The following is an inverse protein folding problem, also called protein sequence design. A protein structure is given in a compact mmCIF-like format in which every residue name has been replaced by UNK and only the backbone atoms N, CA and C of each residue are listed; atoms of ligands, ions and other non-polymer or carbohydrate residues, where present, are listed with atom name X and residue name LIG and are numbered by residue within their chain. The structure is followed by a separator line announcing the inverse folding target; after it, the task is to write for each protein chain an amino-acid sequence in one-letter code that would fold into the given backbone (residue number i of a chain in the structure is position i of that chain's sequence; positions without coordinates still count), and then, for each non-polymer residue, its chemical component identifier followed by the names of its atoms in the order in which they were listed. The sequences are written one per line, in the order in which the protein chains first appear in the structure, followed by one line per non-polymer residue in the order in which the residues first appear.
data_IF_263191131475
#
_entry.id   IF_263191131475
#
_cell.length_a   1.000
_cell.length_b   1.000
_cell.length_c   1.000
_cell.angle_alpha   90.00
_cell.angle_beta   90.00
_cell.angle_gamma   90.00
#
_symmetry.space_group_name_H-M   'P 1'
#
loop_
_entity.id
_entity.type
_entity.pdbx_description
1 polymer ?
#
# COMPACT_ATOMS: atom_id res chain seq x y z
N UNK A 1 -19.29 7.20 41.98
CA UNK A 1 -17.98 8.41 42.79
C UNK A 1 -16.80 7.80 42.74
N UNK A 2 -15.46 8.51 41.96
CA UNK A 2 -14.14 7.54 42.15
C UNK A 2 -14.43 7.76 43.96
N UNK A 3 -13.45 6.43 44.43
CA UNK A 3 -12.64 6.48 45.72
C UNK A 3 -12.07 7.45 46.39
N UNK A 4 -11.43 8.16 45.45
CA UNK A 4 -10.05 9.22 45.68
C UNK A 4 -11.56 10.25 45.94
N UNK A 5 -12.59 10.91 45.32
CA UNK A 5 -13.41 11.70 45.64
C UNK A 5 -14.47 11.77 46.52
N UNK A 6 -14.44 10.11 47.41
CA UNK A 6 -15.32 9.90 48.18
C UNK A 6 -14.15 10.21 49.85
N UNK A 7 -13.07 10.10 49.45
CA UNK A 7 -12.27 10.19 50.35
C UNK A 7 -11.57 11.77 50.46
N UNK A 8 -12.34 12.63 49.66
CA UNK A 8 -11.57 13.96 49.89
C UNK A 8 -13.16 14.86 50.52
N UNK A 9 -14.07 14.27 50.12
CA UNK A 9 -15.37 14.42 51.03
C UNK A 9 -15.48 13.84 52.27
N UNK A 10 -14.77 12.80 52.65
CA UNK A 10 -14.66 12.64 54.14
C UNK A 10 -13.73 13.25 54.77
N UNK A 11 -12.18 13.80 54.24
CA UNK A 11 -11.43 14.55 55.00
C UNK A 11 -11.84 16.26 54.94
N UNK A 12 -12.69 16.46 54.25
CA UNK A 12 -13.34 17.80 54.30
C UNK A 12 -14.31 18.02 55.70
N UNK A 13 -15.51 16.84 55.95
CA UNK A 13 -16.29 16.51 57.26
C UNK A 13 -15.37 16.23 57.91
N UNK A 14 -14.34 16.04 58.37
CA UNK A 14 -13.23 15.62 59.53
C UNK A 14 -13.01 17.11 60.17
N UNK A 15 -12.53 17.79 58.64
CA UNK A 15 -12.06 18.72 59.23
C UNK A 15 -13.44 19.89 59.89
N UNK A 16 -14.27 20.08 59.18
CA UNK A 16 -15.50 20.40 59.46
C UNK A 16 -16.28 20.26 60.95
N UNK A 17 -15.89 18.85 60.91
CA UNK A 17 -16.23 18.08 62.35
C UNK A 17 -15.01 18.77 63.57
N UNK A 18 -13.68 18.74 63.38
CA UNK A 18 -12.97 19.06 64.22
C UNK A 18 -13.25 20.95 64.22
N UNK A 19 -13.31 21.42 63.49
CA UNK A 19 -13.92 22.75 63.84
C UNK A 19 -14.96 23.23 64.61
N UNK A 20 -15.71 22.35 64.67
CA UNK A 20 -17.15 22.28 65.49
C UNK A 20 -16.52 21.93 66.83
N UNK A 21 -15.56 20.78 67.49
CA UNK A 21 -15.61 20.39 68.28
C UNK A 21 -16.14 18.89 68.64
N UNK A 22 -16.34 18.68 67.42
CA UNK A 22 -17.52 17.52 67.15
C UNK A 22 -16.47 16.25 67.25
N UNK A 23 -15.49 15.62 68.28
CA UNK A 23 -14.87 14.86 68.38
C UNK A 23 -15.49 13.29 67.69
N UNK A 24 -16.40 13.00 68.25
CA UNK A 24 -17.20 11.50 67.63
C UNK A 24 -17.35 11.31 66.61
N UNK A 25 -17.71 12.68 65.54
CA UNK A 25 -17.87 12.62 64.46
C UNK A 25 -16.55 13.03 63.28
N UNK A 26 -15.99 13.54 64.55
CA UNK A 26 -14.29 13.52 63.36
C UNK A 26 -13.74 11.91 63.57
N UNK A 27 -13.60 11.49 64.50
CA UNK A 27 -13.27 10.54 64.86
C UNK A 27 -13.90 8.89 63.73
N UNK A 28 -15.22 9.28 63.67
CA UNK A 28 -15.68 8.84 62.67
C UNK A 28 -15.56 8.81 61.13
N UNK A 29 -15.33 10.06 60.52
CA UNK A 29 -14.63 10.24 59.43
C UNK A 29 -13.52 9.67 59.45
N UNK A 30 -12.26 10.03 60.72
CA UNK A 30 -11.18 9.28 60.29
C UNK A 30 -10.93 7.77 59.70
N UNK A 31 -12.18 6.97 60.54
CA UNK A 31 -12.39 5.15 60.70
C UNK A 31 -12.82 5.27 59.12
N UNK A 32 -13.25 6.43 58.61
CA UNK A 32 -14.39 6.06 57.33
C UNK A 32 -13.05 6.48 56.17
N UNK A 33 -11.65 7.02 56.17
CA UNK A 33 -10.53 7.67 55.83
C UNK A 33 -9.79 6.22 55.58
N UNK A 34 -9.69 5.68 56.78
CA UNK A 34 -8.50 4.72 56.75
C UNK A 34 -9.20 3.45 56.31
N UNK A 35 -10.67 3.06 56.12
CA UNK A 35 -10.99 2.39 54.98
C UNK A 35 -10.89 2.39 54.05
N UNK A 36 -11.32 3.22 53.23
CA UNK A 36 -11.46 3.97 52.06
C UNK A 36 -9.89 3.99 51.35
N UNK A 37 -8.89 4.34 52.54
CA UNK A 37 -7.19 4.29 52.01
C UNK A 37 -6.61 2.70 51.54
N UNK A 38 -7.32 2.14 52.80
CA UNK A 38 -7.44 0.84 52.47
C UNK A 38 -7.72 -0.13 51.36
N UNK A 39 -9.50 0.42 50.72
CA UNK A 39 -9.87 -0.20 49.57
C UNK A 39 -9.09 0.37 48.25
N UNK A 40 -8.81 1.80 48.26
CA UNK A 40 -7.82 2.48 47.38
C UNK A 40 -6.07 1.26 47.07
N UNK A 41 -5.70 1.32 48.36
CA UNK A 41 -4.19 0.61 48.47
C UNK A 41 -4.45 -0.70 47.98
N UNK A 42 -5.64 -1.78 48.07
CA UNK A 42 -5.95 -3.14 48.12
C UNK A 42 -6.32 -3.05 46.41
N UNK A 43 -6.94 -2.10 46.13
CA UNK A 43 -7.39 -2.09 44.32
C UNK A 43 -6.28 -2.01 43.54
N UNK A 44 -5.24 -0.84 44.26
CA UNK A 44 -4.09 -0.90 43.53
C UNK A 44 -2.91 -2.35 43.18
N UNK A 45 -3.13 -3.14 44.13
CA UNK A 45 -2.21 -4.20 43.91
C UNK A 45 -3.02 -5.28 43.06
N UNK A 46 -3.95 -5.41 43.11
CA UNK A 46 -5.03 -6.94 42.20
C UNK A 46 -5.49 -5.97 40.57
N UNK A 47 -5.03 -4.59 40.12
CA UNK A 47 -5.65 -3.98 38.58
C UNK A 47 -4.32 -3.70 38.54
N UNK A 48 -2.67 -3.84 38.90
CA UNK A 48 -1.71 -4.04 37.58
C UNK A 48 -1.96 -4.38 36.22
N UNK A 49 -2.73 -3.40 35.24
CA UNK A 49 -2.68 -3.95 34.04
C UNK A 49 -1.69 -3.86 33.23
N UNK A 50 -0.28 -5.21 33.26
CA UNK A 50 0.70 -5.19 32.66
C UNK A 50 -0.06 -5.52 31.19
N UNK A 51 0.46 -4.45 30.54
CA UNK A 51 0.63 -4.49 29.12
C UNK A 51 1.79 -5.52 28.58
N UNK A 52 1.60 -6.58 27.99
CA UNK A 52 2.76 -7.42 27.48
C UNK A 52 3.17 -6.56 25.81
N UNK A 53 4.25 -7.13 25.16
CA UNK A 53 4.59 -6.96 23.92
C UNK A 53 3.87 -6.87 23.39
N UNK A 54 3.50 -7.99 23.13
CA UNK A 54 1.93 -8.11 22.18
C UNK A 54 1.08 -7.61 22.28
N UNK A 55 0.17 -7.05 23.39
CA UNK A 55 -0.82 -6.28 23.62
C UNK A 55 -0.19 -5.02 22.86
N UNK A 56 0.74 -4.26 22.92
CA UNK A 56 1.36 -3.34 22.57
C UNK A 56 1.38 -3.46 20.80
N UNK A 57 1.97 -4.61 20.58
CA UNK A 57 2.20 -4.45 19.04
C UNK A 57 0.55 -4.55 18.54
N UNK A 58 -0.60 -5.49 19.15
CA UNK A 58 -1.87 -5.62 18.73
C UNK A 58 -2.66 -4.56 18.91
N UNK A 59 -2.35 -3.40 19.54
CA UNK A 59 -2.80 -1.97 19.63
C UNK A 59 -2.31 -1.37 18.11
N UNK A 60 -1.16 -1.33 17.91
CA UNK A 60 0.01 -0.30 17.17
C UNK A 60 -0.90 -1.17 15.81
N UNK A 61 -0.90 -2.39 15.42
CA UNK A 61 -2.00 -2.91 14.37
C UNK A 61 -2.95 -2.23 14.23
N UNK A 62 -4.18 -2.40 15.15
CA UNK A 62 -5.34 -2.11 15.14
C UNK A 62 -4.98 -0.23 14.56
N UNK A 63 -4.83 0.37 15.43
CA UNK A 63 -4.58 1.91 14.80
C UNK A 63 -3.95 2.04 13.66
N UNK A 64 -2.67 1.54 13.27
CA UNK A 64 -2.27 1.95 11.68
C UNK A 64 -2.69 0.57 10.41
N UNK A 65 -3.54 -0.36 10.76
CA UNK A 65 -3.85 -1.94 10.04
C UNK A 65 -2.46 -2.17 9.37
N UNK A 66 -1.26 -1.77 10.45
CA UNK A 66 -0.27 -3.00 9.95
C UNK A 66 0.62 -4.02 10.79
N UNK A 67 0.59 -5.15 10.38
CA UNK A 67 0.82 -5.90 11.38
C UNK A 67 1.91 -6.10 11.72
N UNK A 68 2.64 -5.27 13.06
CA UNK A 68 3.68 -5.19 13.94
C UNK A 68 4.14 -6.62 14.97
N UNK A 69 3.00 -7.67 15.07
CA UNK A 69 3.36 -9.11 15.94
C UNK A 69 4.63 -9.51 15.45
N UNK A 70 5.30 -10.07 16.98
CA UNK A 70 6.71 -10.27 16.81
C UNK A 70 7.54 -10.53 15.26
N UNK A 71 8.54 -10.07 15.49
CA UNK A 71 9.55 -9.39 14.24
C UNK A 71 10.54 -10.86 15.08
N UNK A 72 10.46 -12.08 14.33
CA UNK A 72 11.31 -13.76 14.69
C UNK A 72 11.58 -14.62 13.64
N UNK A 73 10.04 -15.16 13.45
CA UNK A 73 10.66 -16.74 12.60
C UNK A 73 9.55 -15.88 11.39
N UNK A 74 8.21 -15.65 11.83
CA UNK A 74 7.07 -15.07 10.86
C UNK A 74 7.65 -14.16 9.85
N UNK A 75 8.18 -13.13 10.18
CA UNK A 75 8.43 -12.16 9.25
C UNK A 75 9.66 -12.81 8.50
N UNK A 76 10.98 -13.36 8.90
CA UNK A 76 11.24 -14.04 7.48
C UNK A 76 11.07 -14.96 6.74
N UNK A 77 10.12 -16.32 6.98
CA UNK A 77 9.31 -16.94 6.46
C UNK A 77 8.53 -15.98 5.39
N UNK A 78 7.57 -15.08 5.68
CA UNK A 78 7.46 -14.18 4.68
C UNK A 78 7.89 -13.63 3.78
N UNK A 79 9.47 -12.99 4.24
CA UNK A 79 10.27 -12.31 3.22
C UNK A 79 10.70 -13.33 2.74
N UNK A 80 10.85 -14.66 2.95
CA UNK A 80 11.62 -15.77 2.19
C UNK A 80 10.15 -16.11 0.90
N UNK A 81 8.99 -15.97 1.28
CA UNK A 81 8.35 -16.28 0.52
C UNK A 81 7.57 -15.13 -0.24
N UNK A 82 7.96 -13.76 -0.41
CA UNK A 82 7.91 -12.50 -0.98
C UNK A 82 7.85 -12.93 -2.29
N UNK A 83 9.28 -12.94 -2.97
CA UNK A 83 8.92 -13.48 -4.41
C UNK A 83 7.94 -14.46 -4.99
N UNK A 84 7.31 -15.34 -4.59
CA UNK A 84 6.51 -16.35 -4.85
C UNK A 84 5.07 -15.62 -4.78
N UNK A 85 4.67 -14.94 -3.73
CA UNK A 85 3.64 -14.34 -3.35
C UNK A 85 3.39 -13.16 -4.56
N UNK A 86 4.87 -12.54 -5.10
CA UNK A 86 4.61 -11.08 -6.06
C UNK A 86 4.10 -11.98 -6.86
N UNK A 87 4.73 -13.21 -7.84
CA UNK A 87 4.58 -13.80 -8.97
C UNK A 87 3.43 -14.74 -9.29
N UNK A 88 2.72 -14.79 -8.24
CA UNK A 88 1.45 -14.79 -8.38
C UNK A 88 0.33 -14.11 -9.24
N UNK A 89 0.90 -12.76 -8.74
CA UNK A 89 -0.27 -11.37 -9.09
C UNK A 89 0.87 -10.42 -10.40
N UNK A 90 2.14 -10.87 -10.27
CA UNK A 90 2.83 -10.26 -11.70
C UNK A 90 3.16 -11.06 -12.20
N UNK A 91 2.34 -10.82 -13.23
CA UNK A 91 2.65 -12.27 -14.56
C UNK A 91 3.86 -11.05 -15.76
N UNK A 92 4.33 -12.68 -15.89
CA UNK A 92 5.59 -11.75 -17.05
C UNK A 92 6.74 -11.10 -16.44
N UNK A 93 7.20 -10.62 -15.30
CA UNK A 93 7.87 -9.96 -14.68
C UNK A 93 8.68 -10.49 -13.74
N UNK A 94 9.20 -11.57 -14.02
CA UNK A 94 9.72 -12.43 -13.31
C UNK A 94 11.20 -11.84 -12.77
N UNK A 95 12.19 -10.89 -13.51
CA UNK A 95 13.25 -10.41 -13.20
C UNK A 95 13.07 -8.89 -12.27
N UNK A 96 12.15 -8.69 -12.53
CA UNK A 96 11.78 -7.44 -11.41
C UNK A 96 10.91 -7.68 -10.10
N UNK A 97 10.01 -8.88 -9.93
CA UNK A 97 10.11 -9.53 -9.02
C UNK A 97 10.97 -10.12 -8.38
N UNK A 98 12.05 -10.45 -8.71
CA UNK A 98 13.22 -10.93 -8.03
C UNK A 98 14.33 -9.81 -7.07
N UNK A 99 14.20 -8.82 -8.46
CA UNK A 99 15.20 -7.33 -8.12
C UNK A 99 14.41 -7.11 -6.76
N UNK A 100 13.38 -6.45 -6.79
CA UNK A 100 12.84 -5.58 -5.60
C UNK A 100 12.39 -6.78 -4.03
N UNK A 101 12.29 -8.14 -4.63
CA UNK A 101 12.25 -8.83 -3.66
C UNK A 101 13.80 -9.24 -2.91
N UNK A 102 15.16 -9.30 -3.46
CA UNK A 102 15.91 -9.03 -3.11
C UNK A 102 16.70 -7.62 -2.33
N UNK A 103 16.15 -6.81 -2.84
CA UNK A 103 16.44 -5.71 -2.32
C UNK A 103 15.77 -5.53 -0.70
N UNK A 104 14.00 -5.93 -0.89
CA UNK A 104 13.75 -5.65 0.41
C UNK A 104 14.17 -6.87 1.33
N UNK A 105 14.28 -7.90 1.10
CA UNK A 105 14.99 -8.76 1.90
C UNK A 105 16.35 -8.30 2.55
N UNK A 106 17.22 -7.76 1.85
CA UNK A 106 18.59 -6.88 2.27
C UNK A 106 18.29 -6.27 3.44
N UNK A 107 17.06 -5.12 3.26
CA UNK A 107 17.16 -4.30 4.06
C UNK A 107 16.47 -4.48 5.24
N UNK A 108 15.38 -5.37 5.57
CA UNK A 108 14.95 -5.99 6.08
C UNK A 108 15.43 -6.97 7.08
N UNK A 109 16.78 -7.87 6.51
CA UNK A 109 17.49 -8.49 7.42
C UNK A 109 18.71 -7.48 7.89
N UNK A 110 18.61 -6.09 7.76
CA UNK A 110 20.00 -4.94 8.69
C UNK A 110 20.79 -5.25 7.96
N UNK A 111 20.64 -6.36 6.42
CA UNK A 111 22.40 -5.55 5.77
C UNK A 111 22.46 -4.32 5.00
N UNK A 112 21.78 -3.27 5.51
CA UNK A 112 22.15 -2.24 4.77
C UNK A 112 22.03 -0.70 5.75
N UNK A 113 22.01 0.57 5.79
CA UNK A 113 23.24 1.76 6.56
C UNK A 113 21.60 2.49 7.42
N UNK A 114 20.39 1.82 7.32
CA UNK A 114 19.14 2.05 7.73
C UNK A 114 18.82 3.66 7.80
N UNK A 115 19.53 4.54 7.01
CA UNK A 115 19.14 6.25 6.83
C UNK A 115 18.46 6.30 5.76
N UNK A 116 18.09 5.17 5.03
CA UNK A 116 17.96 5.46 3.40
C UNK A 116 16.49 4.28 3.78
N UNK A 117 15.43 5.05 2.74
CA UNK A 117 13.57 4.58 2.74
C UNK A 117 14.10 2.53 2.66
N UNK A 118 13.61 2.14 2.81
CA UNK A 118 13.01 0.22 2.97
C UNK A 118 13.48 -0.41 1.74
N UNK A 119 13.36 0.60 0.09
CA UNK A 119 13.80 0.05 -1.33
C UNK A 119 13.22 1.50 -2.06
N UNK A 120 14.02 1.81 -2.75
CA UNK A 120 13.95 3.40 -3.66
C UNK A 120 13.99 2.21 -5.30
N UNK A 121 13.23 2.49 -5.88
CA UNK A 121 12.92 1.35 -7.73
C UNK A 121 12.75 2.40 -8.31
N UNK A 122 13.61 2.38 -9.55
CA UNK A 122 12.89 2.97 -11.00
C UNK A 122 12.37 1.87 -11.90
N UNK A 123 11.35 1.76 -11.93
CA UNK A 123 10.45 0.86 -13.27
C UNK A 123 10.44 1.42 -14.49
N UNK A 124 11.21 1.02 -15.17
CA UNK A 124 11.05 1.29 -16.48
C UNK A 124 10.48 -0.21 -17.33
N UNK A 125 9.64 0.77 -18.42
CA UNK A 125 9.14 0.18 -19.70
C UNK A 125 8.04 0.47 -20.39
N UNK A 126 7.21 0.15 -21.12
CA UNK A 126 6.11 -0.10 -21.75
C UNK A 126 4.96 0.72 -20.52
N UNK A 127 3.61 0.59 -21.10
CA UNK A 127 2.92 1.05 -20.48
C UNK A 127 1.58 -0.39 -20.56
N UNK A 128 0.81 -0.39 -19.03
CA UNK A 128 0.39 -1.83 -19.08
C UNK A 128 0.84 -2.90 -19.13
N UNK A 129 2.20 -2.83 -18.94
CA UNK A 129 3.13 -4.31 -18.31
C UNK A 129 3.20 -4.98 -17.00
N UNK A 130 2.73 -4.12 -16.06
CA UNK A 130 2.65 -4.34 -14.60
C UNK A 130 3.12 -3.71 -13.57
N UNK A 131 4.24 -2.51 -14.05
CA UNK A 131 4.79 -1.36 -13.21
C UNK A 131 4.02 -1.11 -11.92
N UNK A 132 2.81 -0.50 -12.20
CA UNK A 132 1.79 -0.40 -11.32
C UNK A 132 1.00 -1.14 -10.42
N UNK A 133 1.06 -2.43 -11.01
CA UNK A 133 0.32 -3.92 -10.15
C UNK A 133 1.29 -4.04 -9.19
N UNK A 134 2.79 -4.40 -9.73
CA UNK A 134 3.93 -4.53 -8.60
C UNK A 134 3.86 -3.83 -7.34
N UNK A 135 3.95 -2.35 -7.60
CA UNK A 135 3.31 -1.67 -6.34
C UNK A 135 2.19 -1.97 -5.62
N UNK A 136 1.24 -2.30 -6.40
CA UNK A 136 0.22 -2.64 -5.40
C UNK A 136 0.14 -3.94 -4.58
N UNK A 137 0.90 -5.06 -5.35
CA UNK A 137 0.85 -6.28 -4.82
C UNK A 137 2.20 -6.08 -3.70
N UNK A 138 3.32 -5.11 -3.55
CA UNK A 138 4.34 -5.10 -2.49
C UNK A 138 3.47 -4.71 -1.67
N UNK A 139 2.41 -3.17 -1.78
CA UNK A 139 1.66 -2.59 -0.75
C UNK A 139 0.82 -3.68 0.68
N UNK A 140 0.32 -4.44 -0.78
CA UNK A 140 -0.70 -5.88 0.24
C UNK A 140 0.40 -6.32 0.68
N UNK A 141 1.35 -6.99 0.25
CA UNK A 141 2.40 -7.90 0.80
C UNK A 141 3.01 -7.61 2.60
N UNK A 142 3.30 -6.05 2.01
CA UNK A 142 4.36 -5.70 3.52
C UNK A 142 3.08 -4.86 4.63
N UNK A 143 2.09 -4.17 3.69
CA UNK A 143 1.74 -3.31 4.64
C UNK A 143 0.11 -3.83 4.66
N UNK A 144 0.19 -4.84 4.06
CA UNK A 144 -1.55 -5.39 4.73
C UNK A 144 -2.41 -4.78 4.01
N UNK A 145 -2.37 -3.69 3.02
CA UNK A 145 -3.43 -2.73 2.21
C UNK A 145 -2.31 -2.46 0.90
N UNK A 146 -3.57 -2.68 0.02
CA UNK A 146 -2.87 -2.39 -1.63
C UNK A 146 -3.33 -0.99 -1.71
N UNK A 147 -4.06 -0.17 -0.91
CA UNK A 147 -4.47 1.59 -0.32
C UNK A 147 -3.59 2.48 0.00
N UNK A 148 -2.09 1.64 0.71
CA UNK A 148 -1.05 2.21 1.29
C UNK A 148 -0.24 2.91 0.10
N UNK A 149 -0.56 3.43 -0.37
CA UNK A 149 0.32 4.31 -1.77
C UNK A 149 -0.01 5.23 -1.73
N UNK A 150 1.13 6.12 -1.97
CA UNK A 150 0.64 7.69 -2.16
C UNK A 150 0.63 7.77 -3.76
N UNK A 151 0.42 8.19 -3.98
CA UNK A 151 0.17 8.01 -5.91
C UNK A 151 0.56 9.43 -5.96
N UNK A 152 1.71 9.66 -6.70
CA UNK A 152 2.01 11.20 -7.47
C UNK A 152 2.30 11.02 -8.88
N UNK A 153 1.33 11.70 -10.04
CA UNK A 153 1.27 12.12 -10.99
C UNK A 153 2.67 13.55 -11.65
N UNK A 154 3.58 12.40 -11.83
CA UNK A 154 4.71 13.64 -12.22
C UNK A 154 4.52 14.64 -13.25
N UNK A 155 3.76 14.76 -14.24
CA UNK A 155 3.21 15.56 -14.89
C UNK A 155 2.36 16.35 -14.11
N UNK A 156 1.86 16.61 -13.21
CA UNK A 156 0.99 17.45 -12.31
C UNK A 156 2.44 18.50 -11.63
N UNK A 157 3.58 17.69 -11.77
CA UNK A 157 4.80 18.72 -11.28
C UNK A 157 5.75 18.99 -12.43
N UNK A 158 5.11 19.19 -13.53
CA UNK A 158 6.25 19.70 -14.83
C UNK A 158 6.48 20.77 -14.60
N UNK A 159 6.12 21.94 -13.96
CA UNK A 159 5.96 23.68 -13.67
C UNK A 159 7.36 23.52 -12.22
N UNK A 160 7.88 24.04 -12.24
CA UNK A 160 9.16 24.69 -11.31
C UNK A 160 8.21 25.12 -9.49
N UNK A 161 6.76 25.98 -10.39
CA UNK A 161 6.22 26.49 -9.03
C UNK A 161 5.63 25.10 -8.13
N UNK A 162 5.27 23.91 -8.77
CA UNK A 162 4.84 22.46 -8.24
C UNK A 162 5.31 22.03 -6.88
N UNK A 163 6.60 22.17 -7.07
CA UNK A 163 7.92 22.32 -5.79
C UNK A 163 7.03 22.46 -4.39
N UNK A 164 6.02 23.62 -4.49
CA UNK A 164 5.38 24.27 -3.17
C UNK A 164 3.96 22.87 -3.00
N UNK A 165 3.45 22.30 -4.22
CA UNK A 165 2.66 21.26 -3.99
C UNK A 165 3.38 19.63 -3.23
N UNK A 166 4.23 19.61 -3.24
CA UNK A 166 5.17 18.74 -2.50
C UNK A 166 5.71 18.93 -1.53
N UNK A 167 6.06 20.04 -0.63
CA UNK A 167 6.75 20.04 0.69
C UNK A 167 5.86 21.56 1.14
N UNK A 168 4.88 21.36 0.51
CA UNK A 168 4.11 22.78 1.12
C UNK A 168 4.16 24.70 0.60
N UNK A 169 3.88 25.36 1.33
CA UNK A 169 4.71 26.76 0.81
C UNK A 169 4.90 27.62 2.20
N UNK A 170 6.05 28.29 1.90
CA UNK A 170 6.57 28.51 3.24
C UNK A 170 5.43 29.93 3.95
N UNK A 171 5.73 30.00 5.30
CA UNK A 171 5.49 31.10 6.29
C UNK A 171 4.64 32.26 5.37
N UNK A 172 3.73 32.83 4.96
CA UNK A 172 3.37 33.69 4.89
C UNK A 172 2.79 33.95 3.44
N UNK A 173 2.58 32.73 2.86
CA UNK A 173 2.29 32.56 1.37
C UNK A 173 0.61 31.96 1.36
N UNK A 174 0.01 32.33 0.58
CA UNK A 174 -1.67 31.83 0.13
C UNK A 174 -1.46 30.20 -0.11
N UNK A 175 -2.12 28.98 0.85
CA UNK A 175 -1.96 28.07 0.86
C UNK A 175 -1.11 27.39 1.79
N UNK A 176 -0.79 28.64 3.05
CA UNK A 176 0.44 27.84 4.02
C UNK A 176 -0.20 27.05 5.24
N UNK A 177 -1.67 27.01 5.17
CA UNK A 177 -2.33 25.85 6.31
C UNK A 177 -3.16 25.04 5.24
N UNK A 178 -2.83 24.81 4.02
CA UNK A 178 -3.25 23.91 3.19
C UNK A 178 -2.76 22.61 3.03
N UNK A 179 -1.62 22.19 4.01
CA UNK A 179 -0.05 21.71 3.40
C UNK A 179 -1.29 19.88 3.53
N UNK A 180 -2.18 19.27 4.02
CA UNK A 180 -2.77 18.39 4.09
C UNK A 180 -2.67 17.60 2.68
N UNK A 181 -2.68 18.02 1.39
CA UNK A 181 -2.84 17.24 0.74
C UNK A 181 -0.88 17.09 0.48
N UNK A 182 -0.34 17.38 0.68
CA UNK A 182 1.38 16.97 0.48
C UNK A 182 1.95 16.02 0.27
N UNK A 183 3.12 15.76 0.15
CA UNK A 183 3.70 14.46 0.04
C UNK A 183 3.84 14.35 1.67
N UNK A 184 4.58 15.31 2.05
CA UNK A 184 5.60 15.46 3.60
C UNK A 184 4.15 14.90 4.43
N UNK A 185 2.99 15.87 4.16
CA UNK A 185 1.91 15.39 5.15
C UNK A 185 1.61 14.04 4.98
N UNK A 186 1.38 13.88 4.00
CA UNK A 186 0.96 12.77 3.18
C UNK A 186 1.64 10.93 4.35
N UNK A 187 2.61 11.33 4.06
CA UNK A 187 3.69 10.53 4.26
C UNK A 187 3.83 10.54 6.49
N UNK A 188 4.20 11.57 6.64
CA UNK A 188 3.80 12.23 7.94
C UNK A 188 2.50 11.10 8.89
N UNK A 189 1.47 11.09 8.10
CA UNK A 189 0.06 10.55 8.50
C UNK A 189 0.37 8.89 8.27
N UNK A 190 1.17 8.26 7.08
CA UNK A 190 1.22 6.99 7.10
C UNK A 190 3.04 7.14 6.34
N UNK A 191 3.57 6.33 7.55
CA UNK A 191 5.02 6.63 7.26
C UNK A 191 5.39 5.42 6.88
N UNK A 192 4.31 4.02 7.06
CA UNK A 192 4.55 2.75 6.29
C UNK A 192 4.12 2.96 4.86
N UNK A 193 4.52 3.37 4.02
CA UNK A 193 3.85 3.78 3.15
C UNK A 193 4.32 3.21 1.19
N UNK A 194 4.03 3.24 0.08
CA UNK A 194 4.56 3.27 -1.38
C UNK A 194 4.52 4.47 -1.66
N UNK A 195 5.50 5.54 -1.81
CA UNK A 195 5.22 6.30 -2.42
C UNK A 195 5.84 6.10 -3.95
N UNK A 196 4.58 6.66 -4.97
CA UNK A 196 4.85 5.99 -6.42
C UNK A 196 4.93 6.80 -7.04
N UNK A 197 5.91 7.83 -7.74
CA UNK A 197 6.36 8.52 -8.73
C UNK A 197 5.35 8.39 -9.80
N UNK A 198 4.77 8.36 -10.68
CA UNK A 198 4.42 8.21 -11.65
C UNK A 198 4.75 8.73 -13.04
N UNK A 199 5.60 8.28 -14.02
CA UNK A 199 5.89 8.75 -15.43
C UNK A 199 7.20 10.23 -14.68
N UNK A 200 8.13 9.60 -13.81
CA UNK A 200 8.71 10.70 -13.32
C UNK A 200 9.81 11.71 -14.41
N UNK A 201 10.15 11.03 -15.99
CA UNK A 201 10.92 11.77 -16.65
C UNK A 201 9.66 13.27 -16.94
N UNK A 202 8.42 13.06 -16.32
CA UNK A 202 7.89 14.69 -16.56
C UNK A 202 8.06 15.40 -15.59
N UNK A 203 8.11 15.28 -14.64
CA UNK A 203 8.80 16.62 -13.73
C UNK A 203 10.01 17.12 -13.83
N UNK A 204 9.42 18.54 -13.14
CA UNK A 204 10.33 19.28 -13.17
C UNK A 204 11.63 19.10 -12.61
N UNK A 205 12.72 19.29 -13.21
CA UNK A 205 14.54 19.19 -12.54
C UNK A 205 14.29 18.98 -11.06
N UNK A 206 13.57 20.52 -10.71
CA UNK A 206 13.92 21.03 -8.89
C UNK A 206 13.22 19.82 -8.11
N UNK A 207 12.15 19.31 -8.60
CA UNK A 207 11.42 18.28 -8.27
C UNK A 207 12.33 17.17 -7.91
N UNK A 208 12.96 16.73 -9.47
CA UNK A 208 13.99 15.69 -9.10
C UNK A 208 15.07 15.99 -8.25
N UNK A 209 15.19 17.14 -7.93
CA UNK A 209 16.31 17.18 -6.96
C UNK A 209 15.98 17.15 -5.58
N UNK A 210 14.76 17.89 -5.13
CA UNK A 210 14.79 17.42 -4.05
C UNK A 210 14.19 15.93 -3.52
N UNK A 211 13.79 15.26 -4.29
CA UNK A 211 13.28 13.60 -4.13
C UNK A 211 14.87 13.28 -3.89
N UNK A 212 15.90 13.73 -4.39
CA UNK A 212 17.61 12.88 -3.71
C UNK A 212 17.84 12.80 -2.38
N UNK A 213 16.75 14.04 -1.90
CA UNK A 213 16.75 13.81 -0.34
C UNK A 213 16.50 12.85 0.14
N UNK A 214 15.32 12.16 -0.01
CA UNK A 214 14.67 11.09 0.07
C UNK A 214 15.39 10.07 -0.01
N UNK A 215 15.83 9.64 -1.07
CA UNK A 215 16.98 8.67 -1.71
C UNK A 215 18.12 8.18 -0.71
N UNK A 216 18.39 9.75 -0.42
CA UNK A 216 19.85 9.58 -0.07
C UNK A 216 19.70 9.33 1.49
N UNK A 217 19.00 10.40 1.98
CA UNK A 217 18.93 10.63 3.31
C UNK A 217 17.86 10.20 4.79
N UNK A 218 16.63 9.67 3.35
CA UNK A 218 15.87 9.16 4.12
C UNK A 218 14.61 9.98 4.58
N UNK A 219 14.66 11.29 4.22
CA UNK A 219 14.21 12.72 5.14
C UNK A 219 13.56 13.64 3.68
N UNK A 220 12.65 14.43 4.27
CA UNK A 220 12.44 15.50 3.12
C UNK A 220 12.07 16.49 4.27
N UNK A 221 12.53 17.71 4.36
CA UNK A 221 11.85 19.19 5.21
C UNK A 221 10.96 20.12 4.42
N UNK A 222 9.70 19.86 4.86
CA UNK A 222 8.44 20.50 4.43
C UNK A 222 8.98 22.12 4.30
N UNK A 223 8.09 23.03 3.72
CA UNK A 223 7.94 24.37 2.96
C UNK A 223 7.97 24.97 4.95
N UNK A 224 7.59 24.04 6.11
CA UNK A 224 7.62 25.19 7.38
C UNK A 224 8.82 24.43 8.46
N UNK A 225 9.79 23.97 7.54
CA UNK A 225 10.88 23.35 8.20
C UNK A 225 11.04 22.35 8.99
N UNK A 226 10.03 21.65 9.17
CA UNK A 226 9.51 20.38 9.64
C UNK A 226 10.18 19.34 8.95
N UNK A 227 10.86 17.88 9.72
CA UNK A 227 11.80 17.27 8.80
C UNK A 227 10.62 15.94 9.12
N UNK A 228 10.60 15.61 7.90
CA UNK A 228 9.48 13.80 7.21
C UNK A 228 10.64 12.88 7.40
N UNK A 229 10.29 11.74 8.09
CA UNK A 229 10.80 10.74 7.89
C UNK A 229 10.18 9.63 6.79
N UNK A 230 11.00 9.48 5.82
CA UNK A 230 10.87 8.04 5.04
C UNK A 230 11.62 6.67 5.00
N UNK A 231 12.22 6.71 5.90
CA UNK A 231 13.01 5.66 6.24
C UNK A 231 12.34 4.12 6.61
N UNK A 232 10.98 4.49 7.05
CA UNK A 232 9.75 3.49 6.62
C UNK A 232 9.01 3.54 5.61
N UNK A 233 9.29 3.90 4.20
CA UNK A 233 8.25 3.92 2.95
C UNK A 233 9.40 3.22 1.95
N UNK A 234 8.59 2.36 0.45
CA UNK A 234 9.40 2.47 0.02
C UNK A 234 9.33 3.55 -1.33
N UNK A 235 9.90 4.23 -1.86
CA UNK A 235 9.94 4.65 -3.26
C UNK A 235 10.17 3.79 -4.26
N UNK A 236 9.06 4.33 -5.60
CA UNK A 236 8.87 3.59 -6.86
C UNK A 236 8.32 4.69 -7.84
N UNK A 237 9.60 4.56 -8.63
CA UNK A 237 9.38 5.94 -9.62
C UNK A 237 9.05 5.15 -10.76
N UNK A 238 7.92 5.58 -11.59
CA UNK A 238 7.50 4.92 -12.86
C UNK A 238 8.03 5.64 -14.29
N UNK A 239 8.37 4.92 -15.04
CA UNK A 239 8.92 5.65 -16.49
C UNK A 239 8.79 5.04 -16.98
N UNK A 240 8.35 5.62 -18.66
CA UNK A 240 7.99 5.35 -20.01
C UNK A 240 9.02 5.50 -21.23
N UNK A 241 9.95 6.19 -20.43
CA UNK A 241 11.58 6.76 -20.90
C UNK A 241 11.73 5.72 -22.18
N UNK A 242 12.42 5.66 -23.25
CA UNK A 242 12.91 4.42 -23.80
C UNK A 242 12.26 3.59 -24.30
N UNK A 243 10.98 3.57 -24.19
CA UNK A 243 9.77 2.77 -24.89
C UNK A 243 9.23 3.53 -26.22
N UNK A 244 9.29 4.20 -26.54
CA UNK A 244 8.41 5.09 -27.41
C UNK A 244 8.07 4.26 -28.35
N UNK A 245 6.75 4.54 -29.25
CA UNK A 245 6.45 4.17 -30.48
C UNK A 245 8.08 4.63 -31.45
N UNK A 246 8.29 3.45 -32.05
CA UNK A 246 8.95 3.42 -33.44
C UNK A 246 10.67 3.28 -33.18
N UNK A 247 10.97 2.39 -31.92
CA UNK A 247 11.95 1.21 -31.87
C UNK A 247 11.86 0.23 -32.74
N UNK A 248 13.19 0.99 -33.50
CA UNK A 248 13.45 -0.75 -34.91
C UNK A 248 13.74 -2.01 -34.07
N UNK A 249 13.12 -3.16 -34.23
CA UNK A 249 13.61 -4.16 -33.90
C UNK A 249 15.02 -4.24 -33.94
N UNK A 250 15.08 -4.11 -32.69
CA UNK A 250 17.63 -4.56 -32.65
C UNK A 250 17.48 -3.36 -31.51
N UNK A 251 16.99 -2.37 -31.48
CA UNK A 251 17.39 -1.83 -29.93
C UNK A 251 17.09 -2.06 -28.51
N UNK A 252 15.97 -2.81 -28.34
CA UNK A 252 15.68 -3.90 -27.40
C UNK A 252 16.68 -4.88 -27.18
N UNK A 253 18.42 -4.77 -27.46
CA UNK A 253 19.50 -5.38 -26.64
C UNK A 253 20.67 -4.08 -26.54
N UNK A 254 20.32 -3.51 -25.97
CA UNK A 254 20.65 -1.91 -25.56
C UNK A 254 20.75 -2.01 -24.30
N UNK A 255 21.89 -1.71 -23.26
CA UNK A 255 21.79 -1.89 -22.16
C UNK A 255 20.96 -0.71 -21.88
N UNK A 256 19.16 -1.36 -20.64
CA UNK A 256 18.50 -0.34 -19.87
C UNK A 256 19.48 1.35 -19.60
N UNK A 257 20.54 1.37 -19.36
CA UNK A 257 20.84 2.44 -18.93
C UNK A 257 21.27 3.59 -20.03
N UNK A 258 22.40 2.69 -20.84
CA UNK A 258 21.85 3.78 -21.89
C UNK A 258 20.36 4.54 -22.65
N UNK A 259 19.74 3.57 -22.50
CA UNK A 259 18.12 3.97 -23.12
C UNK A 259 18.27 5.10 -22.52
N UNK A 260 18.27 5.31 -20.77
CA UNK A 260 17.40 6.31 -19.84
C UNK A 260 18.15 7.18 -19.47
N UNK A 261 19.70 7.14 -20.05
CA UNK A 261 20.53 8.23 -19.75
C UNK A 261 20.50 9.47 -20.57
N UNK A 262 19.92 9.80 -21.56
CA UNK A 262 19.01 10.58 -22.09
C UNK A 262 17.89 11.57 -21.23
N UNK A 263 17.30 10.90 -20.39
CA UNK A 263 16.21 11.45 -19.56
C UNK A 263 16.63 11.86 -18.23
N UNK A 264 17.50 10.80 -17.49
CA UNK A 264 18.02 11.01 -16.35
C UNK A 264 18.99 11.38 -16.40
N UNK A 265 19.93 12.02 -15.45
CA UNK A 265 21.31 12.60 -14.73
C UNK A 265 21.61 11.20 -13.93
N UNK A 266 22.70 10.86 -14.69
CA UNK A 266 23.28 9.60 -13.54
C UNK A 266 23.23 9.78 -12.20
N UNK A 267 23.36 11.28 -11.65
CA UNK A 267 23.44 11.36 -10.18
C UNK A 267 22.34 10.66 -9.73
N UNK A 268 21.49 10.95 -10.25
CA UNK A 268 19.56 10.63 -10.07
C UNK A 268 19.25 8.78 -10.00
N UNK A 269 20.29 8.48 -11.26
CA UNK A 269 19.90 7.12 -11.23
C UNK A 269 20.67 6.71 -10.17
N UNK A 270 21.83 6.69 -9.64
CA UNK A 270 22.78 6.16 -8.54
C UNK A 270 22.43 6.35 -7.39
N UNK A 271 20.92 6.60 -7.23
CA UNK A 271 20.34 6.80 -6.20
C UNK A 271 19.27 5.97 -5.81
N UNK A 272 18.73 4.76 -6.52
CA UNK A 272 17.73 4.01 -6.60
C UNK A 272 18.72 2.56 -6.32
N UNK A 273 18.12 2.23 -4.93
CA UNK A 273 18.88 0.71 -4.85
C UNK A 273 18.79 -0.03 -6.50
N UNK A 274 17.43 0.01 -7.04
CA UNK A 274 17.81 -0.84 -8.47
C UNK A 274 16.69 -0.30 -9.67
N UNK A 275 17.84 -0.17 -10.61
CA UNK A 275 16.69 0.58 -12.11
C UNK A 275 16.50 -1.14 -12.51
N UNK A 276 15.12 -1.25 -12.70
CA UNK A 276 14.32 -2.42 -13.27
C UNK A 276 14.00 -2.61 -14.67
N UNK A 277 14.19 -2.70 -15.37
CA UNK A 277 13.40 -3.30 -16.58
C UNK A 277 12.27 -4.17 -16.38
N UNK A 278 11.39 -3.65 -17.35
CA UNK A 278 9.76 -4.00 -17.26
C UNK A 278 9.97 -4.48 -18.70
N UNK A 279 9.90 -6.02 -19.09
CA UNK A 279 9.46 -6.36 -20.49
C UNK A 279 8.44 -6.22 -21.31
N UNK A 280 7.82 -6.27 -22.24
CA UNK A 280 6.98 -6.55 -23.24
C UNK A 280 5.91 -7.99 -22.60
N UNK A 281 4.76 -7.96 -22.66
CA UNK A 281 4.32 -8.95 -22.40
C UNK A 281 3.95 -10.12 -23.56
N UNK A 282 4.33 -11.08 -23.77
CA UNK A 282 4.14 -12.18 -24.68
C UNK A 282 2.93 -12.88 -24.79
N UNK A 283 2.12 -14.17 -25.18
CA UNK A 283 0.96 -14.60 -25.46
C UNK A 283 0.81 -15.08 -24.27
N UNK A 284 1.60 -15.97 -24.01
CA UNK A 284 1.39 -16.83 -22.73
C UNK A 284 1.49 -16.11 -21.56
N UNK A 285 2.03 -14.79 -21.10
CA UNK A 285 1.83 -13.74 -20.16
C UNK A 285 -0.10 -13.48 -20.04
N UNK A 286 0.04 -13.10 -21.74
CA UNK A 286 -1.66 -12.75 -21.77
C UNK A 286 -2.64 -13.53 -21.42
N UNK A 287 -1.92 -14.55 -21.43
CA UNK A 287 -2.88 -16.24 -21.49
C UNK A 287 -3.33 -16.09 -19.83
N UNK A 288 -2.05 -16.33 -19.05
CA UNK A 288 -2.10 -16.18 -17.70
C UNK A 288 -2.70 -14.95 -16.89
N UNK A 289 -2.65 -13.86 -17.06
CA UNK A 289 -2.87 -12.44 -16.90
C UNK A 289 -4.74 -12.75 -17.12
N UNK A 290 -5.41 -12.87 -17.99
CA UNK A 290 -6.68 -13.48 -18.14
C UNK A 290 -7.21 -14.72 -17.48
N UNK A 291 -6.30 -15.70 -16.95
CA UNK A 291 -6.86 -16.89 -16.35
C UNK A 291 -7.15 -15.89 -14.51
N UNK A 292 -6.04 -15.20 -14.15
CA UNK A 292 -6.03 -14.97 -13.15
C UNK A 292 -7.24 -13.74 -12.54
N UNK A 293 -7.27 -13.13 -14.16
CA UNK A 293 -8.74 -12.04 -13.79
C UNK A 293 -9.59 -12.86 -13.98
N UNK A 294 -9.79 -13.82 -14.46
CA UNK A 294 -10.99 -14.50 -14.65
C UNK A 294 -11.25 -15.61 -13.36
N UNK A 295 -10.23 -15.89 -12.56
CA UNK A 295 -10.45 -16.56 -11.76
C UNK A 295 -10.61 -15.21 -10.07
N UNK A 296 -10.80 -14.03 -10.43
CA UNK A 296 -11.09 -12.80 -9.54
C UNK A 296 -12.56 -12.56 -10.08
N UNK A 297 -13.12 -12.86 -11.03
CA UNK A 297 -14.48 -13.44 -11.09
C UNK A 297 -15.22 -14.39 -11.04
N UNK A 298 -14.64 -14.92 -10.79
CA UNK A 298 -15.54 -16.47 -10.54
C UNK A 298 -15.33 -16.28 -8.66
N UNK A 299 -14.33 -15.69 -7.75
CA UNK A 299 -14.15 -15.96 -6.53
C UNK A 299 -15.71 -14.57 -6.10
N UNK A 300 -16.02 -13.46 -7.47
CA UNK A 300 -17.10 -12.98 -6.93
C UNK A 300 -18.46 -13.70 -7.00
N UNK A 301 -19.01 -14.42 -8.29
CA UNK A 301 -19.59 -14.98 -8.42
C UNK A 301 -19.96 -16.17 -7.25
N UNK A 302 -18.66 -17.00 -6.55
CA UNK A 302 -18.71 -17.58 -5.87
C UNK A 302 -19.75 -17.10 -4.12
N UNK A 303 -19.78 -16.00 -4.30
CA UNK A 303 -20.39 -15.29 -3.01
C UNK A 303 -22.12 -15.34 -3.40
N UNK A 304 -22.47 -15.48 -4.78
CA UNK A 304 -23.80 -16.06 -4.70
C UNK A 304 -23.77 -17.32 -4.96
N UNK A 305 -22.86 -18.62 -4.93
CA UNK A 305 -23.31 -19.59 -5.24
C UNK A 305 -23.33 -19.67 -6.69
N UNK A 306 -22.69 -18.98 -7.48
CA UNK A 306 -22.48 -19.06 -8.94
C UNK A 306 -20.93 -19.50 -9.28
N UNK A 307 -21.10 -20.62 -10.35
CA UNK A 307 -19.76 -21.16 -10.84
C UNK A 307 -19.67 -20.82 -12.41
N UNK A 308 -18.60 -20.01 -12.82
CA UNK A 308 -18.34 -19.93 -14.26
C UNK A 308 -17.30 -20.70 -14.70
N UNK A 309 -17.63 -21.45 -16.10
CA UNK A 309 -16.57 -22.01 -16.70
C UNK A 309 -16.08 -21.22 -17.95
N UNK A 310 -14.92 -20.55 -18.16
CA UNK A 310 -14.73 -19.86 -19.40
C UNK A 310 -14.07 -21.49 -20.72
N UNK A 311 -14.62 -21.24 -21.88
CA UNK A 311 -13.66 -22.30 -22.72
C UNK A 311 -12.22 -21.71 -23.33
N UNK A 312 -11.23 -22.20 -23.64
CA UNK A 312 -10.33 -22.00 -24.28
C UNK A 312 -10.09 -21.11 -25.42
N UNK A 313 -11.58 -21.00 -25.87
CA UNK A 313 -11.83 -20.37 -27.42
C UNK A 313 -12.34 -18.84 -26.67
N UNK A 314 -12.86 -18.88 -25.78
CA UNK A 314 -13.47 -17.49 -25.03
C UNK A 314 -11.98 -17.13 -24.53
N UNK A 315 -11.50 -17.95 -23.71
CA UNK A 315 -10.00 -17.58 -23.18
C UNK A 315 -9.03 -16.69 -24.12
N UNK A 316 -8.89 -17.10 -25.43
CA UNK A 316 -8.46 -16.71 -27.22
C UNK A 316 -9.22 -15.05 -27.03
N UNK A 317 -10.63 -15.23 -27.71
CA UNK A 317 -11.12 -14.49 -27.91
C UNK A 317 -10.90 -13.09 -26.72
N UNK A 318 -10.70 -13.37 -25.44
CA UNK A 318 -10.77 -12.08 -24.57
C UNK A 318 -9.21 -11.65 -24.92
N UNK A 319 -8.45 -12.32 -24.78
CA UNK A 319 -6.87 -11.83 -25.17
C UNK A 319 -7.05 -10.89 -26.59
N UNK A 320 -7.41 -11.16 -27.29
CA UNK A 320 -7.28 -10.82 -29.00
C UNK A 320 -8.18 -9.31 -28.68
N UNK A 321 -9.54 -9.50 -28.16
CA UNK A 321 -9.62 -8.17 -27.90
C UNK A 321 -9.00 -7.25 -26.50
N UNK A 322 -8.64 -7.64 -25.65
CA UNK A 322 -7.84 -7.01 -24.72
C UNK A 322 -6.72 -6.62 -24.95
N UNK A 323 -5.91 -7.10 -25.79
CA UNK A 323 -4.43 -6.90 -26.27
C UNK A 323 -4.04 -5.66 -27.15
N UNK A 324 -3.05 -4.77 -26.68
CA UNK A 324 -3.29 -3.97 -27.42
C UNK A 324 -1.44 -3.53 -27.43
N UNK A 325 -0.82 -3.45 -28.72
CA UNK A 325 0.66 -3.09 -28.63
C UNK A 325 1.19 -1.71 -28.04
N UNK A 326 -0.14 -0.80 -28.09
CA UNK A 326 0.49 0.98 -27.29
C UNK A 326 0.09 0.54 -25.83
N UNK A 327 -1.17 -0.21 -25.31
CA UNK A 327 -1.44 -0.12 -23.64
C UNK A 327 -1.46 -1.72 -22.91
N UNK A 328 -0.86 -2.28 -23.67
CA UNK A 328 -0.18 -3.38 -23.00
C UNK A 328 -1.77 -4.19 -22.48
N UNK A 329 -1.49 -4.73 -21.22
CA UNK A 329 -2.62 -5.47 -20.78
C UNK A 329 -3.93 -4.87 -20.04
N UNK A 330 -3.87 -3.56 -20.26
CA UNK A 330 -4.53 -2.72 -19.49
C UNK A 330 -5.90 -2.32 -20.15
N UNK A 331 -6.36 -3.04 -21.56
CA UNK A 331 -7.55 -3.09 -21.81
C UNK A 331 -8.42 -4.42 -21.23
N UNK A 332 -7.48 -5.49 -20.75
CA UNK A 332 -7.73 -6.82 -20.50
C UNK A 332 -9.31 -6.81 -19.38
N UNK A 333 -8.97 -5.97 -18.11
CA UNK A 333 -9.62 -5.39 -17.32
C UNK A 333 -11.37 -5.31 -17.83
N UNK A 334 -11.76 -4.65 -18.33
CA UNK A 334 -12.55 -3.85 -19.34
C UNK A 334 -12.88 -4.80 -20.69
N UNK A 335 -12.34 -5.50 -21.26
CA UNK A 335 -12.83 -6.22 -21.76
C UNK A 335 -13.56 -7.61 -21.16
N UNK A 336 -12.99 -7.85 -20.12
CA UNK A 336 -13.68 -8.62 -19.47
C UNK A 336 -14.64 -8.50 -18.69
N UNK A 337 -14.53 -7.43 -18.27
CA UNK A 337 -15.92 -6.50 -17.49
C UNK A 337 -17.01 -7.02 -18.26
N UNK A 338 -17.05 -6.60 -19.70
CA UNK A 338 -18.25 -6.29 -20.14
C UNK A 338 -18.14 -7.28 -21.43
N UNK A 339 -17.46 -8.27 -21.35
CA UNK A 339 -17.75 -9.59 -22.00
C UNK A 339 -18.19 -10.56 -20.74
N UNK A 340 -17.91 -11.02 -20.30
CA UNK A 340 -17.74 -11.45 -19.00
C UNK A 340 -19.19 -10.85 -18.11
N UNK A 341 -18.37 -10.04 -16.88
CA UNK A 341 -19.40 -9.96 -15.73
C UNK A 341 -20.18 -9.50 -16.54
N UNK A 342 -20.92 -8.57 -17.33
CA UNK A 342 -22.20 -7.97 -17.82
C UNK A 342 -22.96 -8.85 -18.78
N UNK A 343 -22.31 -9.98 -19.24
CA UNK A 343 -23.41 -10.93 -19.83
C UNK A 343 -23.90 -11.80 -19.22
N UNK A 344 -22.68 -12.49 -18.00
CA UNK A 344 -23.10 -13.46 -16.63
C UNK A 344 -24.21 -12.59 -15.83
N UNK A 345 -24.34 -11.21 -15.42
CA UNK A 345 -25.32 -10.43 -14.92
C UNK A 345 -26.53 -10.87 -15.53
N UNK A 346 -26.63 -10.18 -16.95
CA UNK A 346 -28.13 -10.00 -17.17
C UNK A 346 -28.22 -11.64 -18.09
N UNK A 347 -27.94 -12.84 -17.89
CA UNK A 347 -28.19 -14.29 -17.77
C UNK A 347 -28.84 -14.33 -16.98
N UNK A 348 -27.89 -14.17 -15.43
CA UNK A 348 -28.65 -13.97 -14.30
C UNK A 348 -29.74 -13.95 -14.04
N UNK A 349 -29.97 -12.19 -14.11
CA UNK A 349 -31.45 -11.78 -14.23
C UNK A 349 -32.44 -12.27 -15.00
N UNK A 350 -32.10 -13.14 -15.72
CA UNK A 350 -33.18 -14.14 -16.76
C UNK A 350 -33.54 -15.52 -16.30
N UNK A 351 -32.22 -16.17 -15.41
CA UNK A 351 -31.85 -17.55 -15.11
C UNK A 351 -31.24 -17.52 -13.79
N UNK A 352 -32.44 -17.08 -12.40
CA UNK A 352 -31.91 -17.11 -11.45
C UNK A 352 -31.40 -18.11 -10.53
N UNK A 353 -32.21 -19.41 -10.96
CA UNK A 353 -31.34 -20.49 -10.30
C UNK A 353 -30.60 -21.63 -11.07
N UNK A 354 -29.90 -21.09 -11.96
CA UNK A 354 -28.60 -21.26 -12.66
C UNK A 354 -27.53 -21.23 -11.79
N UNK A 355 -26.60 -22.16 -11.49
CA UNK A 355 -25.43 -22.03 -10.62
C UNK A 355 -24.26 -22.50 -11.61
N UNK A 356 -24.55 -23.17 -12.69
CA UNK A 356 -23.40 -23.47 -13.12
C UNK A 356 -23.46 -22.76 -14.60
N UNK A 357 -22.47 -21.99 -15.32
CA UNK A 357 -22.60 -21.49 -16.57
C UNK A 357 -21.32 -21.63 -17.43
N UNK A 358 -21.38 -21.60 -18.38
CA UNK A 358 -20.37 -21.88 -19.40
C UNK A 358 -20.45 -20.48 -20.01
N UNK A 359 -19.07 -20.07 -20.09
CA UNK A 359 -18.58 -18.62 -21.39
C UNK A 359 -18.07 -19.38 -22.32
N UNK A 360 -19.08 -19.36 -23.46
CA UNK A 360 -17.72 -20.03 -24.77
C UNK A 360 -18.40 -18.99 -25.97
N UNK A 361 -17.01 -19.12 -27.21
CA UNK A 361 -17.79 -17.82 -28.19
C UNK A 361 -18.44 -18.50 -29.33
N UNK A 362 -19.50 -18.38 -29.48
CA UNK A 362 -20.94 -18.24 -30.98
C UNK A 362 -21.28 -17.35 -31.73
N UNK A 363 -20.99 -17.39 -32.77
CA UNK A 363 -21.00 -16.32 -34.03
C UNK A 363 -20.13 -15.27 -33.91
N UNK A 364 -18.58 -15.42 -33.17
CA UNK A 364 -17.73 -14.20 -32.79
C UNK A 364 -17.59 -13.14 -31.79
N UNK A 365 -18.85 -13.96 -31.15
CA UNK A 365 -19.13 -13.24 -29.51
C UNK A 365 -18.95 -14.24 -28.27
N UNK A 366 -19.01 -13.51 -27.03
CA UNK A 366 -19.07 -14.26 -26.05
C UNK A 366 -20.40 -14.24 -25.39
N UNK A 367 -20.81 -16.01 -25.09
CA UNK A 367 -21.90 -16.39 -24.81
C UNK A 367 -22.06 -17.02 -23.52
N UNK A 368 -23.20 -16.64 -22.88
CA UNK A 368 -22.95 -17.15 -21.22
C UNK A 368 -24.43 -18.39 -21.33
N UNK A 369 -24.37 -19.90 -21.10
CA UNK A 369 -24.89 -20.43 -21.23
C UNK A 369 -25.32 -21.46 -20.16
N UNK A 370 -26.09 -22.01 -19.62
CA UNK A 370 -26.19 -23.59 -18.34
C UNK A 370 -24.78 -24.27 -19.13
N UNK A 371 -24.41 -24.47 -17.94
CA UNK A 371 -23.13 -25.78 -18.36
C UNK A 371 -23.72 -26.92 -18.17
N UNK A 372 -24.05 -27.71 -19.14
CA UNK A 372 -24.49 -29.16 -19.31
C UNK A 372 -23.39 -29.81 -18.79
N UNK A 373 -23.99 -30.57 -17.92
CA UNK A 373 -23.17 -32.04 -16.96
C UNK A 373 -23.62 -33.23 -18.03
N UNK A 374 -22.77 -34.04 -18.72
CA UNK A 374 -23.33 -34.74 -18.97
C UNK A 374 -22.70 -36.15 -18.43
#
# INVERSE_FOLDING_TARGET
QTLEAEMAEAKQLQLEAAEKEDYEKALNEKVRIDKLQKQIDNHTEQQKVVATVNDVAQAVERMTGIPVSQMGASDIERLKELKNRLSANVIGQDDAVEAVSRAIRRNRAGFDDGNRPIGSFLFVGPTGVGKTELAKQLALDLFGNKDAIIRLDMSEYSDRTAVSKLIGTTAGYIGYDDNSHTLTERVRRNPYSIVLLDEIEKADPQVITLLLQVLDDGHLTDGQGNQVNFKNTIIIATSNAGFGYGMAEGEENQDIMDRIAPFFRPEFLNRFNAVIEFKHLDKDDLKAIVELLLAQVNNTLAKKGIQLTVTEAAKEFLMEEGYDKAMGARPLRRVIENQIRDKVTDYYLDHVDVKYLEADVVDGSIQIKEQSFA
#
